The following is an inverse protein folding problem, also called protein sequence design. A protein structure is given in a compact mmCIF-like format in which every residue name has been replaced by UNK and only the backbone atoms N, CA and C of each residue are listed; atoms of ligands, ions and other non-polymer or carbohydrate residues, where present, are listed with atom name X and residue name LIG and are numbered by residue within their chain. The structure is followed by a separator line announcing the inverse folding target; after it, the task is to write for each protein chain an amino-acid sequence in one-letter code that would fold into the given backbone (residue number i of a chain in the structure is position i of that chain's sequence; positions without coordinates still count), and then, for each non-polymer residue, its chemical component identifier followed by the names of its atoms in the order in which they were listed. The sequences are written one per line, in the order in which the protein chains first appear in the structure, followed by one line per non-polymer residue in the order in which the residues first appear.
data_IF_460120619681
#
_entry.id   IF_460120619681
#
_cell.length_a   1.000
_cell.length_b   1.000
_cell.length_c   1.000
_cell.angle_alpha   90.00
_cell.angle_beta   90.00
_cell.angle_gamma   90.00
#
_symmetry.space_group_name_H-M   'P 1'
#
loop_
_entity.id
_entity.type
_entity.pdbx_description
1 polymer ?
#
# COMPACT_ATOMS: atom_id res chain seq x y z
N UNK A 1 -31.59 0.42 22.94
CA UNK A 1 -32.39 2.00 22.26
C UNK A 1 -30.68 2.30 21.76
N UNK A 2 -30.99 1.71 20.53
CA UNK A 2 -31.19 2.31 18.83
C UNK A 2 -30.78 3.40 19.01
N UNK A 3 -29.61 3.64 17.79
CA UNK A 3 -29.38 4.44 17.08
C UNK A 3 -29.13 5.97 17.04
N UNK A 4 -28.21 6.54 17.07
CA UNK A 4 -28.31 8.00 16.68
C UNK A 4 -26.53 8.24 16.53
N UNK A 5 -26.24 8.06 15.26
CA UNK A 5 -25.12 9.07 14.41
C UNK A 5 -24.35 8.00 13.53
N UNK A 6 -24.43 7.30 12.46
CA UNK A 6 -23.69 6.35 11.75
C UNK A 6 -23.44 7.37 10.84
N UNK A 7 -22.40 8.47 10.46
CA UNK A 7 -22.09 8.94 9.73
C UNK A 7 -22.31 9.50 8.22
N UNK A 8 -22.59 9.87 7.46
CA UNK A 8 -22.22 11.18 6.81
C UNK A 8 -23.31 11.94 6.30
N UNK A 9 -23.30 13.40 6.45
CA UNK A 9 -24.19 14.37 6.21
C UNK A 9 -23.42 16.15 5.49
N UNK A 10 -22.24 16.09 5.07
CA UNK A 10 -21.46 16.44 4.50
C UNK A 10 -20.05 17.12 4.97
N UNK A 11 -20.15 17.05 6.27
CA UNK A 11 -18.59 16.86 6.78
C UNK A 11 -18.64 18.11 7.85
N UNK A 12 -18.84 17.55 9.00
CA UNK A 12 -18.96 18.93 10.08
C UNK A 12 -17.57 19.84 10.38
N UNK A 13 -17.30 20.77 9.63
CA UNK A 13 -16.68 21.76 10.28
C UNK A 13 -15.35 21.91 10.99
N UNK A 14 -14.08 22.70 10.29
CA UNK A 14 -13.08 22.69 10.90
C UNK A 14 -12.43 23.23 12.23
N UNK A 15 -13.41 23.16 13.19
CA UNK A 15 -13.94 23.35 14.80
C UNK A 15 -14.35 22.42 15.36
N UNK A 16 -15.30 21.20 14.67
CA UNK A 16 -15.68 20.34 15.31
C UNK A 16 -15.44 18.64 14.34
N UNK A 17 -14.14 18.43 14.39
CA UNK A 17 -13.68 17.29 13.81
C UNK A 17 -14.52 15.85 14.81
N UNK A 18 -14.66 15.20 13.94
CA UNK A 18 -15.39 13.61 14.47
C UNK A 18 -14.10 13.27 15.34
N UNK A 19 -13.69 13.57 16.17
CA UNK A 19 -12.78 12.58 17.05
C UNK A 19 -12.58 11.41 16.89
N UNK A 20 -12.90 10.03 16.70
CA UNK A 20 -13.32 9.37 17.05
C UNK A 20 -14.07 8.46 15.42
N UNK A 21 -13.27 7.77 14.92
CA UNK A 21 -13.59 6.41 13.73
C UNK A 21 -14.83 6.12 14.19
N UNK A 22 -15.83 4.99 13.21
CA UNK A 22 -16.64 4.14 13.77
C UNK A 22 -15.93 2.85 14.38
N UNK A 23 -16.10 2.38 15.19
CA UNK A 23 -15.66 1.48 15.97
C UNK A 23 -15.49 -0.37 14.76
N UNK A 24 -16.26 -0.25 13.63
CA UNK A 24 -16.11 -1.18 12.71
C UNK A 24 -16.09 -0.46 11.48
N UNK A 25 -15.06 -0.56 10.36
CA UNK A 25 -14.92 0.42 9.40
C UNK A 25 -15.57 -0.87 8.24
N UNK A 26 -16.51 -0.69 7.34
CA UNK A 26 -17.36 -1.99 6.70
C UNK A 26 -16.85 -1.46 5.24
N UNK A 27 -16.15 -2.08 4.79
CA UNK A 27 -15.46 -2.05 3.34
C UNK A 27 -17.03 -2.08 2.05
N UNK A 28 -18.07 -2.95 2.29
CA UNK A 28 -18.88 -2.29 1.82
C UNK A 28 -19.99 -0.84 1.37
N UNK A 29 -19.66 -0.07 2.68
CA UNK A 29 -20.00 0.99 2.63
C UNK A 29 -19.40 2.57 2.38
N UNK A 30 -20.25 3.34 1.36
CA UNK A 30 -18.99 4.21 0.59
C UNK A 30 -19.12 5.15 1.48
N UNK A 31 -19.58 4.86 2.85
CA UNK A 31 -19.74 6.01 3.73
C UNK A 31 -18.28 5.77 4.49
N UNK A 32 -17.59 4.81 4.56
CA UNK A 32 -16.32 4.63 4.91
C UNK A 32 -15.34 5.34 4.31
N UNK A 33 -15.32 6.04 3.06
CA UNK A 33 -14.64 6.86 2.31
C UNK A 33 -14.54 8.61 3.17
N UNK A 34 -15.63 8.82 3.72
CA UNK A 34 -15.81 10.00 4.52
C UNK A 34 -14.68 9.86 5.46
N UNK A 35 -14.38 9.37 5.75
CA UNK A 35 -13.13 9.27 7.12
C UNK A 35 -11.54 9.14 6.76
N UNK A 36 -11.34 9.15 5.48
CA UNK A 36 -9.78 9.22 4.77
C UNK A 36 -9.09 10.53 4.65
N UNK A 37 -7.94 10.08 4.54
CA UNK A 37 -7.43 11.36 4.98
C UNK A 37 -7.20 11.83 3.75
N UNK A 38 -7.97 13.63 3.38
CA UNK A 38 -7.82 14.80 2.64
C UNK A 38 -6.43 15.53 2.53
N UNK A 39 -5.78 15.62 3.32
CA UNK A 39 -4.34 15.77 3.51
C UNK A 39 -4.59 17.91 2.91
N UNK A 40 -5.68 18.09 3.72
CA UNK A 40 -6.25 19.77 2.57
C UNK A 40 -5.24 20.59 3.76
N UNK A 41 -4.75 20.44 4.60
CA UNK A 41 -3.85 21.42 5.49
C UNK A 41 -2.08 21.44 5.53
N UNK A 42 -1.67 20.01 4.20
CA UNK A 42 -0.72 20.05 3.68
C UNK A 42 -0.32 20.43 2.24
N UNK A 43 -1.55 20.79 1.56
CA UNK A 43 -2.06 21.24 0.02
C UNK A 43 -1.64 23.03 0.11
N UNK A 44 -0.74 23.07 -0.70
CA UNK A 44 -0.86 24.61 -1.21
C UNK A 44 -1.97 24.43 -1.83
N UNK A 45 -2.22 26.29 -1.91
CA UNK A 45 -2.80 27.33 -2.43
C UNK A 45 -3.67 27.16 -3.79
N UNK A 46 -2.51 26.89 -4.86
CA UNK A 46 -2.82 26.92 -5.67
C UNK A 46 -3.36 25.38 -6.10
N UNK A 47 -3.50 24.18 -5.31
CA UNK A 47 -4.19 22.77 -5.54
C UNK A 47 -5.48 22.76 -4.91
N UNK A 48 -5.48 23.92 -3.93
CA UNK A 48 -6.78 23.96 -3.55
C UNK A 48 -7.90 24.31 -3.97
N UNK A 49 -7.21 25.38 -4.93
CA UNK A 49 -7.90 26.93 -5.76
C UNK A 49 -8.36 25.63 -6.68
N UNK A 50 -7.30 24.97 -7.30
CA UNK A 50 -7.98 23.90 -8.71
C UNK A 50 -8.92 23.38 -8.37
N UNK A 51 -9.00 22.80 -7.28
CA UNK A 51 -9.62 21.42 -6.95
C UNK A 51 -11.09 22.33 -6.31
N UNK A 52 -11.01 23.75 -5.77
CA UNK A 52 -12.48 24.14 -5.37
C UNK A 52 -13.07 24.50 -6.89
N UNK A 53 -12.32 25.16 -7.99
CA UNK A 53 -13.03 25.36 -9.17
C UNK A 53 -13.55 24.31 -9.77
N UNK A 54 -12.92 23.14 -9.78
CA UNK A 54 -13.28 21.79 -10.83
C UNK A 54 -14.44 21.48 -9.51
N UNK A 55 -14.67 21.63 -8.26
CA UNK A 55 -15.91 21.29 -7.40
C UNK A 55 -17.25 21.55 -8.05
N UNK A 56 -16.94 23.19 -7.54
CA UNK A 56 -17.75 24.09 -8.26
C UNK A 56 -18.73 23.65 -9.66
N UNK A 57 -17.61 23.49 -10.41
CA UNK A 57 -17.83 23.05 -12.39
C UNK A 57 -18.45 21.80 -12.11
N UNK A 58 -18.08 21.01 -11.46
CA UNK A 58 -18.27 18.75 -11.30
C UNK A 58 -20.14 19.57 -11.00
N UNK A 59 -20.44 20.19 -9.60
CA UNK A 59 -21.98 20.55 -9.07
C UNK A 59 -22.99 21.22 -10.06
N UNK A 60 -21.89 22.01 -10.99
CA UNK A 60 -23.02 22.47 -12.08
C UNK A 60 -23.14 21.48 -12.90
N UNK A 61 -22.36 20.54 -13.55
CA UNK A 61 -22.56 19.76 -14.46
C UNK A 61 -23.65 18.48 -13.53
N UNK A 62 -23.46 18.67 -12.71
CA UNK A 62 -24.93 17.60 -11.67
C UNK A 62 -26.26 17.78 -11.88
N UNK A 63 -26.15 19.67 -11.52
CA UNK A 63 -26.93 20.36 -11.63
C UNK A 63 -28.12 19.83 -13.04
N UNK A 64 -27.44 20.41 -14.08
CA UNK A 64 -27.90 20.11 -15.39
C UNK A 64 -28.02 18.84 -15.91
N UNK A 65 -27.83 17.85 -15.14
CA UNK A 65 -27.84 16.30 -15.21
C UNK A 65 -29.23 15.89 -14.72
N UNK A 66 -30.07 16.99 -13.80
CA UNK A 66 -31.34 16.97 -12.75
C UNK A 66 -30.93 16.15 -11.92
N UNK A 67 -29.58 16.29 -10.81
CA UNK A 67 -29.23 15.49 -9.56
C UNK A 67 -30.14 16.48 -8.71
N UNK A 68 -30.68 16.04 -7.67
CA UNK A 68 -31.50 16.46 -6.74
C UNK A 68 -31.51 17.38 -5.64
N UNK A 69 -30.85 18.44 -6.13
CA UNK A 69 -30.31 20.07 -5.39
C UNK A 69 -31.08 21.15 -5.94
N UNK A 70 -30.64 22.30 -4.89
CA UNK A 70 -30.86 23.27 -5.18
C UNK A 70 -29.70 24.79 -4.80
N UNK A 71 -29.77 25.44 -5.93
CA UNK A 71 -28.85 26.44 -5.62
C UNK A 71 -29.69 27.38 -5.03
N UNK A 72 -28.57 28.73 -3.97
CA UNK A 72 -27.91 30.15 -3.32
C UNK A 72 -30.18 30.14 -2.89
N UNK A 73 -30.86 30.62 -4.24
CA UNK A 73 -31.77 31.23 -3.78
C UNK A 73 -33.16 30.24 -3.97
N UNK A 74 -32.53 29.05 -4.13
CA UNK A 74 -33.36 28.18 -3.87
C UNK A 74 -33.91 26.96 -2.90
N UNK A 75 -32.95 27.11 -2.23
CA UNK A 75 -32.83 26.67 -0.41
C UNK A 75 -32.93 27.20 0.17
N UNK A 76 -33.67 27.12 1.33
CA UNK A 76 -33.74 27.93 2.47
C UNK A 76 -32.43 27.14 3.69
N UNK A 77 -32.24 25.89 3.30
CA UNK A 77 -30.92 25.59 4.36
C UNK A 77 -29.71 25.71 3.71
N UNK A 78 -29.14 26.69 2.63
CA UNK A 78 -27.85 26.46 1.86
C UNK A 78 -27.06 27.01 3.00
N UNK A 79 -27.08 27.50 3.91
CA UNK A 79 -25.69 27.94 4.99
C UNK A 79 -25.97 27.19 6.60
N UNK A 80 -26.93 26.24 6.50
CA UNK A 80 -27.50 25.48 7.69
C UNK A 80 -26.60 24.06 7.72
N UNK A 81 -26.02 23.77 8.67
CA UNK A 81 -25.28 22.48 9.11
C UNK A 81 -26.19 21.26 8.49
N UNK A 82 -25.49 20.24 7.45
CA UNK A 82 -26.41 19.06 7.82
C UNK A 82 -27.05 18.15 9.01
N UNK A 83 -27.87 17.73 9.14
CA UNK A 83 -28.87 17.07 9.67
C UNK A 83 -28.90 15.42 10.15
N UNK A 84 -27.97 15.11 11.05
CA UNK A 84 -27.50 13.47 11.13
C UNK A 84 -29.33 12.84 11.05
N UNK A 85 -30.36 13.39 11.54
CA UNK A 85 -31.65 12.62 11.54
C UNK A 85 -32.78 13.31 10.45
N UNK A 86 -32.39 14.67 9.77
CA UNK A 86 -33.14 14.97 9.07
C UNK A 86 -32.56 15.12 7.31
N UNK A 87 -33.01 14.53 6.62
CA UNK A 87 -32.39 14.73 5.38
C UNK A 87 -33.17 15.30 4.90
N UNK A 88 -33.04 16.47 3.49
CA UNK A 88 -34.00 17.11 2.75
C UNK A 88 -33.87 16.70 1.69
N UNK A 89 -35.32 16.54 0.79
CA UNK A 89 -35.51 15.76 -0.33
C UNK A 89 -34.58 16.01 -1.46
N UNK A 90 -33.98 17.28 -1.45
CA UNK A 90 -32.77 18.22 -2.38
C UNK A 90 -32.04 18.79 -1.30
N UNK A 91 -30.44 18.90 -2.11
CA UNK A 91 -29.46 19.21 -1.28
C UNK A 91 -28.88 20.73 -1.51
N UNK A 92 -28.29 21.24 -0.37
CA UNK A 92 -27.85 22.28 -1.38
C UNK A 92 -26.77 22.59 -2.12
N UNK A 93 -26.40 22.96 -3.22
CA UNK A 93 -26.03 22.93 -4.38
C UNK A 93 -23.89 23.09 -3.21
N UNK A 94 -24.13 23.90 -2.58
CA UNK A 94 -22.69 24.10 -1.74
C UNK A 94 -22.58 23.13 -1.18
N UNK A 95 -23.16 22.02 -0.64
CA UNK A 95 -23.09 21.11 0.36
C UNK A 95 -22.26 19.59 -0.58
N UNK A 96 -22.97 19.68 -2.23
CA UNK A 96 -22.88 18.58 -3.02
C UNK A 96 -21.65 19.09 -3.47
N UNK A 97 -20.82 20.66 -3.24
CA UNK A 97 -19.47 21.12 -3.95
C UNK A 97 -18.59 21.03 -3.06
N UNK A 98 -19.02 21.03 -1.59
CA UNK A 98 -17.80 20.66 -0.65
C UNK A 98 -17.69 18.68 -0.77
N UNK A 99 -18.61 18.48 -0.64
CA UNK A 99 -18.70 16.84 -0.95
C UNK A 99 -17.78 16.10 -1.68
N UNK A 100 -17.71 17.30 -2.93
CA UNK A 100 -17.07 16.53 -4.47
C UNK A 100 -15.69 17.29 -4.12
N UNK A 101 -15.33 18.42 -3.70
CA UNK A 101 -13.59 19.46 -3.25
C UNK A 101 -13.56 18.06 -2.12
N UNK A 102 -14.01 17.87 -1.08
CA UNK A 102 -13.53 16.61 -0.25
C UNK A 102 -12.70 15.22 -1.06
N UNK A 103 -13.67 14.80 -1.82
CA UNK A 103 -13.57 13.52 -2.63
C UNK A 103 -12.54 13.94 -3.51
N UNK A 104 -12.26 15.45 -4.18
CA UNK A 104 -11.10 15.37 -4.80
C UNK A 104 -9.38 15.36 -4.29
N UNK A 105 -9.58 16.27 -2.79
CA UNK A 105 -8.57 15.91 -2.02
C UNK A 105 -8.45 14.39 -1.43
N UNK A 106 -9.50 13.55 -1.06
CA UNK A 106 -9.15 12.93 -0.39
C UNK A 106 -8.72 11.25 -1.39
N UNK A 107 -9.58 11.47 -2.68
CA UNK A 107 -9.22 10.22 -3.32
C UNK A 107 -7.55 9.99 -4.13
N UNK A 108 -7.23 11.33 -4.12
CA UNK A 108 -6.19 11.50 -4.75
C UNK A 108 -4.44 10.94 -3.85
N UNK A 109 -5.12 11.01 -2.05
CA UNK A 109 -3.96 10.31 -1.06
C UNK A 109 -4.25 8.89 -1.03
N UNK A 110 -5.15 9.19 -0.92
CA UNK A 110 -6.24 7.14 -0.98
C UNK A 110 -6.18 6.22 -2.28
N UNK A 111 -6.34 6.39 -3.00
CA UNK A 111 -6.64 5.90 -4.43
C UNK A 111 -5.27 5.13 -4.24
N UNK A 112 -5.96 3.33 -5.21
CA UNK A 112 -5.02 2.30 -5.07
C UNK A 112 -5.06 2.24 -7.10
N UNK A 113 -3.82 1.94 -6.90
CA UNK A 113 -3.53 1.27 -8.55
C UNK A 113 -4.08 0.10 -8.16
N UNK A 114 -5.56 -0.45 -9.69
CA UNK A 114 -5.37 -2.19 -9.51
C UNK A 114 -5.03 -2.13 -10.54
N UNK A 115 -3.49 -3.41 -11.05
CA UNK A 115 -3.26 -3.27 -11.95
C UNK A 115 -3.27 -4.69 -12.09
N UNK A 116 -2.65 -5.26 -13.69
CA UNK A 116 -2.53 -6.85 -14.01
C UNK A 116 -0.98 -6.86 -14.36
N UNK A 117 -0.45 -7.76 -13.55
CA UNK A 117 1.29 -8.23 -13.88
C UNK A 117 0.88 -9.20 -15.09
N UNK A 118 1.44 -8.17 -16.13
CA UNK A 118 2.40 -8.73 -17.54
C UNK A 118 3.42 -9.38 -17.68
N UNK A 119 3.02 -10.91 -18.32
CA UNK A 119 4.50 -11.05 -18.20
C UNK A 119 4.61 -11.59 -19.45
N UNK A 120 6.11 -10.98 -20.37
CA UNK A 120 6.38 -11.38 -21.43
C UNK A 120 6.81 -13.17 -22.19
N UNK A 121 7.35 -13.46 -21.05
CA UNK A 121 7.95 -14.75 -20.89
C UNK A 121 8.10 -14.76 -19.18
N UNK A 122 7.82 -16.54 -19.04
CA UNK A 122 7.95 -17.46 -17.96
C UNK A 122 9.45 -17.30 -17.63
N UNK A 123 10.54 -17.74 -18.36
CA UNK A 123 11.65 -17.70 -18.33
C UNK A 123 12.53 -16.25 -17.89
N UNK A 124 12.14 -15.30 -17.92
CA UNK A 124 12.62 -13.91 -17.54
C UNK A 124 11.61 -12.80 -16.87
N UNK A 125 11.15 -13.57 -15.33
CA UNK A 125 10.44 -13.34 -14.42
C UNK A 125 10.72 -11.52 -14.25
N UNK A 126 12.43 -11.22 -13.88
CA UNK A 126 12.62 -9.99 -14.22
C UNK A 126 11.97 -9.14 -15.04
N UNK A 127 11.04 -9.72 -16.34
CA UNK A 127 10.77 -8.28 -17.23
C UNK A 127 9.08 -8.44 -16.66
N UNK A 128 8.64 -8.70 -16.03
CA UNK A 128 7.26 -8.52 -15.36
C UNK A 128 6.97 -7.12 -15.67
N UNK A 129 5.45 -6.83 -15.90
CA UNK A 129 5.22 -5.08 -16.24
C UNK A 129 3.82 -5.23 -15.09
N UNK A 130 3.71 -4.32 -14.26
CA UNK A 130 2.42 -4.09 -14.09
C UNK A 130 1.53 -3.35 -14.99
N UNK A 131 0.30 -3.49 -15.34
CA UNK A 131 -0.39 -2.68 -16.35
C UNK A 131 -1.41 -2.03 -15.56
N UNK A 132 -1.21 -0.93 -15.43
CA UNK A 132 -2.33 -0.41 -14.43
C UNK A 132 -3.88 -0.23 -15.52
N UNK A 133 -4.70 -1.01 -14.81
CA UNK A 133 -6.25 -1.09 -15.31
C UNK A 133 -7.05 -0.38 -15.01
N UNK A 134 -7.65 0.08 -13.94
CA UNK A 134 -8.16 1.11 -12.73
C UNK A 134 -7.57 1.83 -11.59
N UNK A 135 -8.11 3.20 -11.24
CA UNK A 135 -8.08 3.24 -10.05
C UNK A 135 -8.75 3.34 -9.22
N UNK A 136 -8.51 2.52 -7.59
CA UNK A 136 -9.71 2.13 -6.93
C UNK A 136 -9.88 3.05 -5.57
N UNK A 137 -10.75 2.92 -5.37
CA UNK A 137 -11.04 3.77 -3.37
C UNK A 137 -11.39 2.19 -2.50
N UNK A 138 -10.24 2.00 -2.17
CA UNK A 138 -10.80 0.80 -1.21
C UNK A 138 -10.12 1.51 0.46
N UNK A 139 -11.34 1.96 1.02
CA UNK A 139 -11.39 2.49 2.48
C UNK A 139 -10.49 1.75 3.63
N UNK A 140 -11.13 0.60 3.63
CA UNK A 140 -9.95 -0.46 4.52
C UNK A 140 -8.49 -0.27 4.36
N UNK A 141 -8.24 -0.30 3.11
CA UNK A 141 -7.15 -0.66 2.59
C UNK A 141 -6.10 0.74 2.75
N UNK A 142 -7.10 1.85 2.70
CA UNK A 142 -6.45 3.51 2.41
C UNK A 142 -6.12 3.63 4.14
N UNK A 143 -6.32 2.65 5.01
CA UNK A 143 -5.82 2.53 6.58
C UNK A 143 -4.94 2.14 6.68
N UNK A 144 -3.75 1.48 5.94
CA UNK A 144 -2.70 1.00 6.01
C UNK A 144 -1.69 2.29 5.68
N UNK A 145 -0.37 2.31 6.76
CA UNK A 145 0.55 3.52 6.17
C UNK A 145 2.13 3.01 5.50
N UNK A 146 2.31 3.94 4.88
CA UNK A 146 3.89 3.63 4.36
C UNK A 146 4.76 3.43 4.75
N UNK A 147 5.55 2.04 4.34
CA UNK A 147 7.12 2.09 5.17
C UNK A 147 7.74 1.63 3.15
N UNK A 148 8.69 2.25 2.80
CA UNK A 148 9.86 1.58 2.07
C UNK A 148 10.45 0.48 1.99
N UNK A 149 10.15 0.03 3.53
CA UNK A 149 10.46 -1.40 3.53
C UNK A 149 9.30 -2.03 4.54
N UNK A 150 8.32 -2.45 3.14
CA UNK A 150 6.65 -2.66 4.27
C UNK A 150 7.00 -4.55 4.64
N UNK A 151 5.76 -4.53 5.88
CA UNK A 151 6.12 -6.06 6.06
C UNK A 151 4.86 -6.52 5.72
N UNK A 152 4.10 -6.05 4.96
CA UNK A 152 2.94 -6.34 3.84
C UNK A 152 3.09 -6.47 2.67
N UNK A 153 2.57 -6.61 1.63
CA UNK A 153 1.87 -6.31 0.10
C UNK A 153 0.75 -6.85 -0.53
N UNK A 154 0.29 -5.62 -1.41
CA UNK A 154 -1.10 -6.27 -2.09
C UNK A 154 -1.10 -6.57 -3.48
N UNK A 155 -2.02 -7.91 -3.39
CA UNK A 155 -2.42 -8.19 -4.37
C UNK A 155 -3.50 -8.24 -4.90
N UNK A 156 -3.88 -7.76 -6.57
CA UNK A 156 -4.76 -7.74 -7.48
C UNK A 156 -5.59 -8.91 -7.40
N UNK A 157 -6.70 -9.30 -7.59
CA UNK A 157 -7.50 -10.58 -7.14
C UNK A 157 -8.57 -10.06 -8.25
N UNK A 158 -8.56 -11.15 -9.28
CA UNK A 158 -9.58 -11.63 -10.54
C UNK A 158 -11.26 -11.79 -10.01
N UNK A 159 -11.91 -11.64 -11.19
CA UNK A 159 -12.98 -11.38 -10.63
C UNK A 159 -13.89 -10.41 -9.90
N UNK A 160 -13.00 -9.21 -10.23
CA UNK A 160 -13.65 -7.94 -9.61
C UNK A 160 -12.65 -7.16 -9.14
N UNK A 161 -12.64 -6.02 -9.33
CA UNK A 161 -11.47 -4.93 -8.87
C UNK A 161 -11.48 -5.19 -7.27
N UNK A 162 -10.30 -6.32 -6.46
CA UNK A 162 -10.68 -6.30 -5.44
C UNK A 162 -9.17 -6.78 -4.85
N UNK A 163 -8.83 -6.54 -3.98
CA UNK A 163 -7.59 -6.90 -3.58
C UNK A 163 -7.79 -7.47 -1.96
N UNK A 164 -6.61 -7.77 -1.79
CA UNK A 164 -5.71 -8.27 0.02
C UNK A 164 -4.21 -8.27 -0.13
N UNK A 165 -4.10 -8.41 1.23
CA UNK A 165 -3.77 -8.06 1.60
C UNK A 165 -2.15 -9.46 2.42
N UNK A 166 -0.54 -9.60 1.69
CA UNK A 166 -0.10 -10.47 2.78
C UNK A 166 1.26 -10.62 3.48
N UNK A 167 1.38 -11.05 4.32
CA UNK A 167 2.30 -10.62 5.18
C UNK A 167 3.60 -11.06 4.30
N UNK A 168 4.39 -10.25 5.02
CA UNK A 168 6.05 -10.29 3.88
C UNK A 168 7.11 -10.85 5.16
N UNK A 169 6.77 -10.74 6.34
CA UNK A 169 7.39 -11.14 7.89
C UNK A 169 6.46 -11.45 8.61
N UNK A 170 6.56 -12.24 9.70
CA UNK A 170 6.03 -12.34 11.50
C UNK A 170 5.50 -11.05 12.21
N UNK A 171 4.20 -11.17 11.58
CA UNK A 171 3.42 -9.57 12.58
C UNK A 171 2.76 -10.26 13.79
N UNK A 172 3.80 -9.93 14.64
CA UNK A 172 3.26 -9.92 16.26
C UNK A 172 1.94 -9.00 16.38
N UNK A 173 0.91 -9.62 17.40
CA UNK A 173 -0.06 -8.73 17.95
C UNK A 173 0.34 -7.26 18.53
N UNK A 174 -0.78 -6.38 18.01
CA UNK A 174 -0.04 -4.65 18.16
C UNK A 174 0.71 -3.97 16.67
N UNK A 175 1.10 -5.07 15.88
CA UNK A 175 2.48 -4.66 14.67
C UNK A 175 1.47 -3.97 14.06
N UNK A 176 2.08 -2.71 13.36
CA UNK A 176 1.35 -2.12 12.65
C UNK A 176 1.61 -2.35 10.70
N UNK A 177 0.54 -2.36 10.20
CA UNK A 177 0.54 -3.01 9.17
C UNK A 177 1.30 -1.84 7.83
N UNK A 178 1.81 -2.17 7.53
CA UNK A 178 2.20 -1.03 6.50
C UNK A 178 2.76 -1.98 4.81
N UNK A 179 2.19 -1.01 3.77
CA UNK A 179 2.61 -1.40 2.54
C UNK A 179 3.30 -0.20 2.56
N UNK A 180 4.13 -0.60 0.95
CA UNK A 180 4.61 0.60 0.11
C UNK A 180 3.72 0.94 -1.44
N UNK A 181 4.03 2.47 -1.07
CA UNK A 181 2.64 3.29 -1.95
C UNK A 181 3.29 3.42 -3.51
N UNK A 182 4.97 3.50 -3.40
CA UNK A 182 5.41 3.86 -4.48
C UNK A 182 6.80 2.69 -4.83
N UNK A 183 7.12 2.77 -5.64
CA UNK A 183 9.03 2.20 -5.34
C UNK A 183 9.40 1.61 -3.65
N UNK A 184 9.65 0.72 -3.61
CA UNK A 184 10.42 0.50 -2.38
C UNK A 184 12.13 0.81 -2.04
N UNK A 185 12.67 0.55 -1.07
CA UNK A 185 13.90 1.04 -0.72
C UNK A 185 15.13 0.65 -1.85
N UNK A 186 14.56 -0.69 -2.24
CA UNK A 186 15.44 -1.64 -2.80
C UNK A 186 15.26 -0.90 -4.22
N UNK A 187 14.65 -0.54 -4.72
CA UNK A 187 14.52 -0.07 -6.11
C UNK A 187 14.78 1.59 -6.81
N UNK A 188 13.74 2.08 -5.91
CA UNK A 188 14.12 3.60 -6.41
C UNK A 188 15.10 4.25 -5.02
N UNK A 189 16.29 5.67 -5.09
CA UNK A 189 16.65 6.36 -4.42
C UNK A 189 16.09 6.95 -3.17
N UNK A 190 16.36 7.46 -2.23
CA UNK A 190 15.85 7.85 -0.94
C UNK A 190 14.90 9.30 -1.54
N UNK A 191 16.42 9.88 -2.30
CA UNK A 191 15.15 11.14 -3.37
C UNK A 191 14.67 10.73 -4.04
N UNK A 192 14.41 10.14 -4.69
CA UNK A 192 13.28 9.59 -5.34
C UNK A 192 12.04 9.42 -4.93
N UNK A 193 11.93 8.45 -3.79
CA UNK A 193 11.03 7.67 -3.05
C UNK A 193 10.62 9.29 -2.17
N UNK A 194 11.40 10.08 -1.23
CA UNK A 194 10.46 11.26 -0.96
C UNK A 194 10.07 12.33 -1.66
N UNK A 195 10.97 12.14 -2.99
CA UNK A 195 9.80 13.44 -4.00
C UNK A 195 8.29 12.97 -4.23
N UNK A 196 8.44 11.65 -4.41
CA UNK A 196 6.97 10.92 -5.41
C UNK A 196 6.09 11.27 -3.77
N UNK A 197 6.36 10.53 -2.50
CA UNK A 197 5.71 10.78 -1.36
C UNK A 197 5.79 11.80 -0.78
N UNK A 198 6.20 12.67 -0.99
CA UNK A 198 5.79 14.19 -0.83
C UNK A 198 4.69 15.10 -1.79
N UNK A 199 5.13 14.56 -3.17
CA UNK A 199 4.14 15.02 -4.29
C UNK A 199 2.73 14.28 -4.48
N UNK A 200 3.06 13.51 -3.77
CA UNK A 200 1.31 12.82 -4.35
C UNK A 200 0.75 12.58 -2.82
N UNK A 201 1.66 12.16 -1.53
CA UNK A 201 0.54 11.89 -0.50
C UNK A 201 1.13 12.87 0.51
N UNK A 202 2.13 13.95 0.24
CA UNK A 202 2.10 15.04 1.04
C UNK A 202 2.71 14.99 2.38
N UNK A 203 3.33 14.06 2.75
CA UNK A 203 4.26 13.66 3.76
C UNK A 203 5.80 12.91 3.63
N UNK A 204 6.81 13.34 4.84
CA UNK A 204 8.44 12.88 4.63
C UNK A 204 8.30 11.75 5.06
N UNK A 205 8.51 10.52 4.82
CA UNK A 205 8.87 9.42 5.24
C UNK A 205 9.43 9.10 6.02
N UNK A 206 9.68 8.68 7.12
CA UNK A 206 10.48 8.41 8.49
C UNK A 206 10.54 6.92 8.82
N UNK A 207 10.66 5.63 7.50
CA UNK A 207 10.57 4.35 8.24
C UNK A 207 11.81 4.47 8.34
N UNK A 208 12.92 3.43 8.61
CA UNK A 208 13.68 2.74 8.78
C UNK A 208 15.09 3.05 7.78
N UNK A 209 14.37 2.45 6.61
CA UNK A 209 15.14 2.40 5.17
C UNK A 209 15.26 4.04 4.88
N UNK A 210 14.39 5.04 5.35
CA UNK A 210 15.16 6.75 5.01
C UNK A 210 15.55 7.36 5.83
N UNK A 211 15.85 6.61 7.39
CA UNK A 211 16.00 7.15 8.46
C UNK A 211 17.74 7.34 8.20
N UNK A 212 17.45 5.48 7.87
CA UNK A 212 18.64 5.28 8.11
C UNK A 212 20.14 5.03 6.55
N UNK A 213 18.66 5.79 5.40
CA UNK A 213 19.69 5.52 4.15
C UNK A 213 20.02 4.31 3.27
N UNK A 214 19.17 3.40 3.66
CA UNK A 214 19.46 2.27 3.11
C UNK A 214 20.01 2.23 1.85
N UNK A 215 20.96 1.51 0.85
CA UNK A 215 21.14 1.69 -0.42
C UNK A 215 19.88 0.81 -1.11
N UNK A 216 20.16 0.99 -2.57
CA UNK A 216 18.97 0.16 -3.47
C UNK A 216 19.89 -0.72 -4.25
N UNK A 217 19.41 -1.39 -4.92
CA UNK A 217 20.07 -2.70 -5.67
C UNK A 217 21.05 -2.35 -6.83
N UNK A 218 21.24 -0.92 -7.06
CA UNK A 218 22.37 -0.45 -8.23
C UNK A 218 23.64 -0.12 -7.19
N UNK A 219 23.74 0.57 -5.95
CA UNK A 219 24.49 0.75 -5.21
C UNK A 219 25.29 -0.28 -4.56
N UNK A 220 26.55 0.17 -4.72
CA UNK A 220 27.70 -0.56 -4.39
C UNK A 220 27.76 -0.36 -2.86
N UNK A 221 27.39 0.00 -1.95
CA UNK A 221 27.06 0.15 -0.85
C UNK A 221 26.77 -1.27 0.17
N UNK A 222 25.26 -1.76 -1.06
CA UNK A 222 24.48 -2.96 -1.14
C UNK A 222 25.49 -4.49 -0.67
N UNK A 223 26.19 -4.10 -1.32
CA UNK A 223 27.27 -5.67 -1.14
C UNK A 223 28.00 -5.31 0.14
N UNK A 224 27.93 -4.61 0.35
CA UNK A 224 28.53 -4.59 2.15
C UNK A 224 27.64 -5.08 3.35
N UNK A 225 26.77 -4.90 2.87
CA UNK A 225 25.19 -5.23 3.82
C UNK A 225 25.20 -6.59 4.08
N UNK A 226 25.50 -7.35 4.88
CA UNK A 226 25.51 -8.71 4.76
C UNK A 226 25.41 -8.81 6.11
N UNK A 227 24.59 -8.76 6.85
CA UNK A 227 24.78 -8.71 8.20
C UNK A 227 23.58 -9.87 8.65
N UNK A 228 24.24 -11.42 9.18
CA UNK A 228 23.07 -12.08 9.53
C UNK A 228 23.41 -12.38 11.32
N UNK A 229 21.90 -12.69 11.81
CA UNK A 229 21.63 -13.47 13.42
C UNK A 229 21.74 -14.27 13.97
N UNK A 230 22.95 -14.66 14.67
CA UNK A 230 23.49 -15.94 15.02
C UNK A 230 21.99 -16.62 15.18
N UNK A 231 21.37 -17.60 15.18
CA UNK A 231 20.53 -18.62 15.60
C UNK A 231 20.71 -19.11 16.96
N UNK A 232 21.87 -19.36 17.24
CA UNK A 232 22.09 -19.94 18.32
C UNK A 232 22.52 -18.52 19.97
N UNK A 233 23.07 -17.52 19.55
CA UNK A 233 23.07 -16.54 20.45
C UNK A 233 22.43 -15.24 20.25
N UNK A 234 21.72 -14.86 18.92
CA UNK A 234 21.14 -14.11 18.38
C UNK A 234 21.75 -12.85 17.90
N UNK A 235 23.00 -12.63 18.05
CA UNK A 235 23.96 -11.63 18.15
C UNK A 235 24.14 -11.58 16.85
N UNK A 236 24.57 -10.58 15.81
CA UNK A 236 24.37 -9.73 14.78
C UNK A 236 25.82 -9.89 14.35
N UNK A 237 26.04 -10.77 13.36
CA UNK A 237 27.90 -9.90 12.57
C UNK A 237 27.98 -10.49 11.17
N UNK A 238 28.80 -9.99 10.44
CA UNK A 238 28.80 -9.48 9.09
C UNK A 238 29.73 -10.62 8.52
N UNK A 239 28.98 -10.81 6.50
CA UNK A 239 29.84 -11.75 5.99
C UNK A 239 31.28 -10.61 5.56
N UNK A 240 32.30 -11.37 5.13
CA UNK A 240 32.44 -12.92 5.21
C UNK A 240 32.96 -13.40 5.86
N UNK A 241 32.62 -13.16 7.50
CA UNK A 241 33.09 -13.92 8.53
C UNK A 241 32.38 -14.85 8.46
N UNK A 242 33.11 -16.75 8.68
CA UNK A 242 32.55 -18.37 8.32
C UNK A 242 31.94 -18.51 9.99
N UNK A 243 31.71 -17.62 10.97
CA UNK A 243 31.89 -18.09 12.50
C UNK A 243 30.76 -16.87 13.17
N UNK A 244 30.21 -16.85 13.64
CA UNK A 244 29.39 -15.89 14.62
C UNK A 244 30.54 -15.41 15.69
N UNK A 245 30.59 -13.85 15.68
CA UNK A 245 31.49 -12.83 16.12
C UNK A 245 31.80 -14.00 17.73
N UNK A 246 30.32 -13.98 18.07
CA UNK A 246 30.36 -14.39 19.97
C UNK A 246 30.34 -15.71 20.28
N UNK A 247 29.25 -16.84 19.75
CA UNK A 247 29.43 -18.18 19.85
C UNK A 247 30.81 -18.69 19.07
N UNK A 248 31.13 -18.66 18.38
CA UNK A 248 32.08 -18.89 17.35
C UNK A 248 31.12 -20.48 16.62
N UNK A 249 29.92 -20.25 16.38
CA UNK A 249 28.99 -21.36 15.84
C UNK A 249 28.89 -20.97 13.92
N UNK A 250 29.78 -22.04 13.34
CA UNK A 250 29.42 -21.69 12.00
C UNK A 250 27.81 -22.13 11.32
N UNK A 251 26.92 -22.04 12.35
CA UNK A 251 25.57 -22.23 12.40
C UNK A 251 24.83 -21.65 10.93
N UNK A 252 24.94 -20.34 11.66
CA UNK A 252 24.20 -18.88 10.42
C UNK A 252 24.89 -18.70 9.27
N UNK A 253 26.24 -19.43 8.92
CA UNK A 253 26.88 -19.19 7.39
C UNK A 253 26.27 -20.62 6.93
N UNK A 254 26.47 -21.32 7.43
CA UNK A 254 26.10 -22.79 7.24
C UNK A 254 24.38 -22.53 6.49
N UNK A 255 23.24 -22.18 7.34
CA UNK A 255 22.15 -21.71 6.31
C UNK A 255 22.18 -21.17 5.75
N UNK A 256 22.31 -19.96 5.65
CA UNK A 256 22.75 -18.96 4.95
C UNK A 256 23.05 -19.13 3.54
N UNK A 257 24.48 -19.96 3.64
CA UNK A 257 24.56 -20.36 2.17
C UNK A 257 23.19 -21.51 1.82
N UNK A 258 23.19 -22.49 2.39
CA UNK A 258 22.18 -23.46 1.82
C UNK A 258 20.58 -22.71 1.61
N UNK A 259 20.32 -21.64 2.41
CA UNK A 259 19.24 -20.76 1.56
C UNK A 259 19.02 -20.25 0.64
N UNK A 260 20.57 -19.42 0.16
CA UNK A 260 21.32 -18.41 -0.89
C UNK A 260 21.81 -19.30 -2.09
N UNK A 261 21.86 -20.68 -2.16
CA UNK A 261 22.59 -21.39 -3.13
C UNK A 261 21.86 -22.60 -3.55
N UNK A 262 20.80 -22.77 -2.62
CA UNK A 262 20.11 -24.24 -3.21
C UNK A 262 18.90 -24.38 -3.19
N UNK A 263 17.89 -23.53 -1.43
CA UNK A 263 16.51 -23.51 -1.59
C UNK A 263 15.93 -22.19 -2.69
N UNK A 264 16.15 -20.89 -2.46
CA UNK A 264 16.36 -19.93 -2.96
C UNK A 264 15.85 -20.11 -4.50
N UNK A 265 16.91 -20.57 -5.37
CA UNK A 265 17.30 -21.08 -7.00
C UNK A 265 16.21 -22.08 -7.28
N UNK A 266 16.28 -22.73 -6.69
CA UNK A 266 15.10 -24.36 -6.58
C UNK A 266 13.58 -23.55 -6.63
N UNK A 267 13.66 -22.66 -5.25
CA UNK A 267 11.99 -22.07 -5.60
C UNK A 267 11.57 -21.16 -7.02
N UNK A 268 12.65 -20.27 -7.70
CA UNK A 268 12.39 -19.57 -8.70
C UNK A 268 12.47 -20.82 -10.08
N UNK A 269 13.27 -21.88 -10.18
CA UNK A 269 12.87 -23.26 -10.73
C UNK A 269 11.84 -23.13 -11.17
N UNK A 270 11.19 -23.25 -10.29
CA UNK A 270 9.42 -23.83 -10.19
C UNK A 270 8.77 -22.86 -10.63
N UNK A 271 9.24 -21.39 -10.63
CA UNK A 271 8.02 -20.06 -10.76
C UNK A 271 8.71 -20.04 -12.40
N UNK A 272 9.56 -19.78 -12.84
CA UNK A 272 9.89 -19.73 -14.41
C UNK A 272 9.24 -21.47 -14.95
N UNK A 273 9.11 -22.18 -13.99
CA UNK A 273 8.38 -23.61 -15.07
C UNK A 273 7.02 -23.56 -15.02
N UNK A 274 6.10 -22.49 -14.89
CA UNK A 274 4.79 -22.41 -14.06
C UNK A 274 4.17 -23.41 -12.95
N UNK A 275 5.44 -23.88 -12.22
CA UNK A 275 4.38 -24.92 -11.62
C UNK A 275 4.42 -24.35 -10.14
N UNK A 276 3.32 -23.47 -10.29
CA UNK A 276 3.06 -22.62 -9.34
C UNK A 276 1.79 -22.89 -8.32
N UNK A 277 1.48 -23.81 -7.20
CA UNK A 277 0.52 -23.98 -7.00
C UNK A 277 0.24 -23.49 -5.37
N UNK A 278 -0.43 -23.85 -4.94
CA UNK A 278 -0.98 -23.52 -2.84
C UNK A 278 0.65 -24.67 -2.00
N UNK A 279 1.45 -25.28 -2.36
CA UNK A 279 2.36 -26.16 -2.35
C UNK A 279 3.74 -25.36 -2.32
N UNK A 280 3.70 -24.99 -3.51
CA UNK A 280 4.87 -24.02 -3.90
C UNK A 280 4.95 -22.53 -3.14
N UNK A 281 3.69 -21.76 -2.73
CA UNK A 281 3.50 -20.77 -2.16
C UNK A 281 3.63 -21.01 -0.55
N UNK A 282 3.41 -22.37 -0.23
CA UNK A 282 3.33 -22.63 0.87
C UNK A 282 5.11 -23.09 1.55
N UNK A 283 5.78 -23.03 0.23
CA UNK A 283 7.19 -23.27 0.67
C UNK A 283 7.90 -21.96 0.37
N UNK A 284 7.95 -20.96 -0.38
CA UNK A 284 8.39 -19.60 -0.42
C UNK A 284 7.99 -18.64 0.75
N UNK A 285 6.47 -19.32 1.47
CA UNK A 285 6.50 -18.15 2.59
C UNK A 285 7.31 -19.13 3.46
N UNK A 286 7.90 -20.54 3.88
CA UNK A 286 8.63 -21.16 4.66
C UNK A 286 10.54 -20.73 4.20
N UNK A 287 10.44 -20.34 3.10
CA UNK A 287 11.79 -20.02 2.99
C UNK A 287 11.96 -18.17 3.44
N UNK A 288 10.85 -17.20 3.02
CA UNK A 288 11.19 -16.23 3.40
C UNK A 288 10.91 -16.04 5.07
N UNK A 289 10.33 -17.10 5.91
CA UNK A 289 10.66 -17.02 7.24
C UNK A 289 11.67 -17.49 7.62
N UNK A 290 12.45 -18.27 7.44
CA UNK A 290 13.76 -19.10 7.69
C UNK A 290 14.91 -17.86 7.55
N UNK A 291 15.05 -17.07 6.08
CA UNK A 291 15.30 -16.16 6.22
C UNK A 291 15.35 -14.62 6.82
N UNK A 292 14.03 -14.46 7.17
CA UNK A 292 13.58 -13.65 7.96
C UNK A 292 14.31 -13.54 9.60
N UNK A 293 14.74 -14.68 9.94
CA UNK A 293 15.06 -15.70 11.17
C UNK A 293 16.73 -15.50 11.39
N UNK A 294 17.28 -14.85 10.12
CA UNK A 294 18.39 -15.34 9.99
C UNK A 294 19.30 -14.42 8.95
N UNK A 295 18.67 -13.43 8.37
CA UNK A 295 19.08 -12.16 7.70
C UNK A 295 19.11 -11.03 8.07
N UNK A 296 19.60 -10.17 9.29
CA UNK A 296 19.22 -9.00 8.99
C UNK A 296 19.59 -7.96 7.86
N UNK A 297 18.41 -7.16 7.83
CA UNK A 297 18.02 -5.90 6.42
C UNK A 297 19.15 -5.00 6.81
N UNK A 298 19.26 -4.04 5.61
CA UNK A 298 18.76 -4.71 4.42
C UNK A 298 19.81 -5.09 3.81
N UNK A 299 19.25 -6.45 2.79
CA UNK A 299 20.00 -7.47 2.33
C UNK A 299 19.57 -7.39 1.10
N UNK A 300 20.73 -7.84 0.22
CA UNK A 300 19.97 -8.50 -1.35
C UNK A 300 19.10 -9.97 -1.79
N UNK A 301 19.92 -10.51 -0.84
CA UNK A 301 19.26 -11.86 -0.89
C UNK A 301 18.22 -12.19 -0.05
N UNK A 302 17.77 -11.40 0.87
CA UNK A 302 16.44 -10.99 1.28
C UNK A 302 15.23 -10.91 0.42
N UNK A 303 16.08 -9.64 -0.16
CA UNK A 303 14.97 -9.02 -1.28
C UNK A 303 14.27 -9.95 -2.07
N UNK A 304 15.49 -10.50 -2.76
CA UNK A 304 15.17 -11.76 -3.89
C UNK A 304 14.35 -12.32 -3.35
N UNK A 305 14.31 -13.29 -2.29
CA UNK A 305 13.55 -14.19 -1.74
C UNK A 305 11.90 -13.80 -1.68
N UNK A 306 12.01 -12.34 -1.08
CA UNK A 306 10.56 -11.47 -0.86
C UNK A 306 10.38 -11.17 -2.25
N UNK A 307 10.48 -10.86 -3.28
CA UNK A 307 10.14 -10.65 -4.62
C UNK A 307 9.39 -12.15 -5.38
N UNK A 308 10.41 -12.88 -5.34
CA UNK A 308 9.83 -14.48 -5.43
C UNK A 308 8.70 -15.00 -4.78
N UNK A 309 8.42 -14.63 -3.34
CA UNK A 309 7.80 -14.93 -2.70
C UNK A 309 6.22 -14.27 -3.30
N UNK A 310 6.71 -12.82 -4.06
CA UNK A 310 5.23 -12.19 -4.02
C UNK A 310 4.68 -12.95 -5.35
N UNK A 311 5.91 -12.82 -6.31
CA UNK A 311 5.86 -13.98 -7.67
C UNK A 311 4.63 -15.34 -7.24
N UNK A 312 5.30 -15.91 -6.16
CA UNK A 312 4.33 -17.07 -5.92
C UNK A 312 2.80 -17.16 -5.72
N UNK A 313 2.87 -15.64 -4.87
CA UNK A 313 1.63 -15.51 -4.26
C UNK A 313 0.48 -14.82 -5.46
N UNK A 314 1.18 -14.15 -6.15
CA UNK A 314 0.34 -13.44 -7.43
C UNK A 314 -0.17 -14.29 -8.71
N UNK A 315 1.18 -15.73 -8.66
CA UNK A 315 0.51 -16.67 -10.01
C UNK A 315 -0.44 -17.60 -9.85
N UNK A 316 -0.66 -17.42 -8.46
CA UNK A 316 -1.64 -17.97 -7.23
C UNK A 316 -2.90 -17.40 -7.50
N UNK A 317 -2.74 -16.20 -6.70
CA UNK A 317 -4.12 -15.74 -6.01
C UNK A 317 -4.33 -14.34 -7.07
N UNK A 318 -3.85 -14.20 -7.35
CA UNK A 318 -3.30 -12.40 -8.61
C UNK A 318 -3.85 -12.51 -9.78
N UNK A 319 -4.25 -11.77 -10.31
CA UNK A 319 -4.45 -11.22 -11.81
C UNK A 319 -3.43 -11.33 -12.64
N UNK A 320 -2.91 -11.72 -13.14
CA UNK A 320 -1.72 -11.97 -14.08
C UNK A 320 -1.93 -12.62 -15.47
N UNK A 321 -1.48 -12.00 -16.51
CA UNK A 321 -1.23 -12.52 -18.03
C UNK A 321 0.07 -12.83 -18.99
N UNK A 322 0.34 -13.84 -19.51
CA UNK A 322 1.35 -14.39 -20.24
C UNK A 322 1.34 -13.47 -22.05
N UNK A 323 1.98 -13.01 -22.30
CA UNK A 323 1.81 -12.19 -24.17
C UNK A 323 3.26 -13.19 -24.59
N UNK A 324 2.32 -13.14 -25.66
CA UNK A 324 1.23 -13.29 -26.84
C UNK A 324 0.63 -13.91 -25.87
N UNK A 325 -0.95 -13.39 -26.15
CA UNK A 325 -2.12 -14.15 -25.59
C UNK A 325 -2.68 -14.98 -26.61
N UNK A 326 -2.77 -16.27 -25.89
CA UNK A 326 -2.84 -17.74 -27.03
C UNK A 326 -4.46 -17.41 -27.34
#
# INVERSE_FOLDING_TARGET
MQEEGRGHQAFEGATKVREKPPSLLDPTDYSAAAWLVACSEQRNRADLWQRTVAAVFLTYCLSLGGYPMDWFDESPDFYTAPSLTKRPNRLPASWVAACILYHLQSVSANGHSYSEEVFVSLNNLGAVQPQHIVSCLYPTLSLVNHSCDPNTFRVCTGGGASCFIAALRPLPAGTEILDCYTDCFSIASKEERQKELTSHYLFQCACKACTEDWPGFLDVRMVAMRALKCPQCKEVFTLPARRCSHCKSPKAVVLYERLTNVVLPKQFELVERGVVNGGSVKAAKKLLEDMNALIERPNFVYDRAQEMFKMAVDFTHGIWALEPWA
#
